data_IF_357762224628
#
_entry.id   IF_357762224628
#
_cell.length_a   1.000
_cell.length_b   1.000
_cell.length_c   1.000
_cell.angle_alpha   90.00
_cell.angle_beta   90.00
_cell.angle_gamma   90.00
#
_symmetry.space_group_name_H-M   'P 1'
#
loop_
_entity.id
_entity.type
_entity.pdbx_description
1 polymer ?
#
# COMPACT_ATOMS: atom_id res chain seq x y z
N UNK A 1 -1.98 11.41 -10.92
CA UNK A 1 -2.86 11.13 -9.32
C UNK A 1 -1.64 10.04 -8.99
N UNK A 2 -0.82 9.99 -7.73
CA UNK A 2 -0.43 8.79 -7.19
C UNK A 2 -0.88 8.06 -6.53
N UNK A 3 -0.94 6.72 -6.59
CA UNK A 3 -1.19 5.01 -6.26
C UNK A 3 -0.12 4.56 -5.06
N UNK A 4 -0.60 4.28 -4.26
CA UNK A 4 0.65 3.07 -3.35
C UNK A 4 0.00 1.97 -3.66
N UNK A 5 0.18 0.84 -3.99
CA UNK A 5 -0.16 -0.58 -3.69
C UNK A 5 1.15 -0.60 -1.96
N UNK A 6 0.55 -1.97 -1.14
CA UNK A 6 1.34 -2.29 -0.06
C UNK A 6 1.09 -3.66 -0.08
N UNK A 7 2.17 -4.54 -0.33
CA UNK A 7 2.36 -5.79 -0.40
C UNK A 7 2.80 -6.23 1.10
N UNK A 8 1.76 -6.78 1.79
CA UNK A 8 2.31 -7.61 2.96
C UNK A 8 2.33 -8.71 3.02
N UNK A 9 3.51 -9.49 2.93
CA UNK A 9 4.18 -11.14 3.09
C UNK A 9 4.00 -11.31 4.62
N UNK A 10 3.99 -12.47 4.78
CA UNK A 10 3.56 -13.50 6.46
C UNK A 10 5.34 -13.11 6.76
N UNK A 11 6.41 -13.19 5.92
CA UNK A 11 7.61 -13.65 5.97
C UNK A 11 8.12 -12.35 6.80
N UNK A 12 7.69 -11.01 7.32
CA UNK A 12 8.17 -9.70 7.75
C UNK A 12 8.87 -8.87 6.56
N UNK A 13 8.04 -8.87 5.53
CA UNK A 13 8.41 -8.28 4.60
C UNK A 13 7.37 -7.63 3.82
N UNK A 14 7.30 -5.52 4.03
CA UNK A 14 5.96 -5.38 3.17
C UNK A 14 6.99 -4.56 2.17
N UNK A 15 6.17 -4.83 0.89
CA UNK A 15 6.71 -3.69 -0.21
C UNK A 15 5.60 -2.69 -0.29
N UNK A 16 6.33 -1.60 -0.39
CA UNK A 16 5.57 -0.53 -0.74
C UNK A 16 5.87 0.01 -2.50
N UNK A 17 5.24 0.29 -3.20
CA UNK A 17 5.22 0.73 -4.78
C UNK A 17 4.39 1.62 -4.67
N UNK A 18 4.88 3.19 -4.95
CA UNK A 18 4.04 3.99 -5.18
C UNK A 18 4.18 4.25 -6.79
N UNK A 19 3.20 4.56 -7.36
CA UNK A 19 2.99 4.56 -8.87
C UNK A 19 2.22 5.66 -9.23
N UNK A 20 2.01 6.41 -10.57
CA UNK A 20 1.87 7.47 -11.17
C UNK A 20 0.26 6.86 -12.06
N UNK A 21 -0.47 7.34 -12.66
CA UNK A 21 -1.94 6.85 -13.39
C UNK A 21 -1.41 6.37 -14.38
N UNK A 22 0.11 6.75 -15.09
CA UNK A 22 0.47 5.87 -16.25
C UNK A 22 1.24 4.57 -15.99
N UNK A 23 0.72 4.07 -15.13
CA UNK A 23 1.39 2.71 -14.25
C UNK A 23 3.09 3.18 -13.80
N UNK A 24 3.44 4.09 -13.86
CA UNK A 24 4.55 4.32 -13.98
C UNK A 24 5.26 4.43 -12.37
N UNK A 25 6.14 3.35 -11.47
CA UNK A 25 6.67 3.29 -10.29
C UNK A 25 7.73 4.15 -10.29
N UNK A 26 6.93 4.94 -9.54
CA UNK A 26 7.62 6.44 -8.81
C UNK A 26 8.45 6.30 -7.66
N UNK A 27 8.15 4.85 -6.83
CA UNK A 27 9.13 5.06 -5.76
C UNK A 27 8.69 3.13 -5.44
N UNK A 28 9.64 2.56 -4.76
CA UNK A 28 9.59 0.94 -4.69
C UNK A 28 10.53 1.09 -3.67
N UNK A 29 10.09 0.32 -1.97
CA UNK A 29 10.87 0.03 -1.05
C UNK A 29 10.57 -1.25 -0.46
N UNK A 30 11.16 -1.88 0.14
CA UNK A 30 10.92 -3.06 1.11
C UNK A 30 11.05 -2.60 2.36
N UNK A 31 10.35 -2.55 3.33
CA UNK A 31 10.25 -2.57 4.72
C UNK A 31 9.89 -3.73 6.04
N UNK A 32 10.66 -3.29 6.81
CA UNK A 32 10.09 -3.91 7.71
C UNK A 32 8.39 -4.40 7.85
N UNK A 33 7.61 -5.23 8.80
CA UNK A 33 6.25 -5.16 9.22
C UNK A 33 6.15 -4.12 10.09
N UNK A 34 6.72 -2.71 10.14
CA UNK A 34 6.95 -1.55 11.22
C UNK A 34 5.95 -0.59 10.72
N UNK A 35 5.00 0.04 11.52
CA UNK A 35 4.14 0.78 10.89
C UNK A 35 4.49 2.32 11.34
N UNK A 36 5.26 2.37 11.79
CA UNK A 36 6.45 3.65 11.92
C UNK A 36 7.60 3.56 10.76
N UNK A 37 7.82 3.14 9.90
CA UNK A 37 8.85 3.05 9.27
C UNK A 37 7.76 2.99 7.85
N UNK A 38 6.72 2.27 7.57
CA UNK A 38 5.84 2.66 6.37
C UNK A 38 5.42 4.15 6.72
N UNK A 39 4.66 4.61 7.80
CA UNK A 39 4.24 6.03 7.68
C UNK A 39 5.29 7.04 7.51
N UNK A 40 6.60 6.66 7.50
CA UNK A 40 7.63 7.79 7.33
C UNK A 40 8.18 7.84 5.96
N UNK A 41 7.98 6.61 5.16
CA UNK A 41 8.47 6.20 4.06
C UNK A 41 7.04 6.55 3.07
N UNK A 42 6.01 6.65 3.35
CA UNK A 42 4.39 6.91 2.81
C UNK A 42 4.46 8.95 3.10
N UNK A 43 4.70 9.14 4.34
CA UNK A 43 4.63 10.58 4.73
C UNK A 43 5.25 11.83 3.78
N UNK A 44 6.27 11.36 2.94
CA UNK A 44 6.86 12.06 1.58
C UNK A 44 5.71 12.06 0.69
N UNK A 45 4.63 11.08 0.81
CA UNK A 45 4.18 10.88 -0.92
C UNK A 45 2.32 10.92 -0.41
N UNK A 46 2.30 11.44 0.93
CA UNK A 46 0.77 11.47 1.44
C UNK A 46 -0.53 12.55 0.75
N UNK A 47 0.64 14.01 0.21
CA UNK A 47 -0.03 14.89 -0.39
C UNK A 47 -0.66 14.18 -1.87
N UNK A 48 -0.06 14.05 -2.08
CA UNK A 48 0.23 13.48 -3.68
C UNK A 48 -0.60 11.78 -4.02
N UNK A 49 -0.52 10.94 -2.81
CA UNK A 49 -1.62 9.71 -3.06
C UNK A 49 -2.61 9.87 -2.86
N UNK A 50 -3.47 9.82 -4.04
CA UNK A 50 -4.90 9.85 -3.84
C UNK A 50 -5.39 8.10 -3.25
N UNK A 51 -4.85 7.78 -3.48
CA UNK A 51 -5.31 6.08 -3.04
C UNK A 51 -4.20 5.41 -2.16
N UNK A 52 -3.86 4.50 -1.18
CA UNK A 52 -3.50 3.56 -0.69
C UNK A 52 -3.91 1.97 -0.83
N UNK A 53 -3.96 1.22 -2.00
CA UNK A 53 -3.87 -0.10 -2.15
C UNK A 53 -3.22 -0.58 -1.20
N UNK A 54 -3.79 -1.64 0.05
CA UNK A 54 -3.42 -2.87 0.78
C UNK A 54 -3.82 -4.22 0.23
N UNK A 55 -2.61 -4.45 -0.51
CA UNK A 55 -2.69 -6.45 -0.81
C UNK A 55 -1.95 -7.05 0.06
N UNK A 56 -2.97 -7.91 0.42
CA UNK A 56 -2.18 -8.68 2.45
C UNK A 56 -2.85 -10.14 1.66
N UNK A 57 -2.25 -11.28 2.21
CA UNK A 57 -2.99 -12.44 2.36
C UNK A 57 -3.30 -13.24 3.96
N UNK A 58 -2.91 -12.28 5.40
CA UNK A 58 -2.76 -12.34 6.52
C UNK A 58 -2.59 -11.02 7.48
N UNK A 59 -2.91 -10.99 8.35
CA UNK A 59 -2.95 -9.87 9.55
C UNK A 59 -2.67 -8.76 9.30
N UNK A 60 -3.47 -7.86 8.49
CA UNK A 60 -3.40 -6.80 7.45
C UNK A 60 -4.45 -5.77 8.75
N UNK A 61 -4.87 -6.16 9.34
CA UNK A 61 -5.69 -5.01 10.36
C UNK A 61 -5.14 -3.67 10.97
N UNK A 62 -4.12 -4.19 11.84
CA UNK A 62 -2.90 -2.94 12.23
C UNK A 62 -2.39 -2.22 11.11
N UNK A 63 -2.55 -3.05 10.18
CA UNK A 63 -1.28 -1.91 8.95
C UNK A 63 -3.12 -0.86 8.60
N UNK A 64 -3.89 -1.16 8.07
CA UNK A 64 -5.15 -0.18 8.06
C UNK A 64 -5.25 0.39 8.98
N UNK A 65 -5.45 -0.38 10.26
CA UNK A 65 -6.14 0.93 11.34
C UNK A 65 -5.24 2.10 11.71
N UNK A 66 -3.51 1.67 11.33
CA UNK A 66 -2.56 2.65 11.44
C UNK A 66 -2.18 3.80 10.34
N UNK A 67 -3.02 3.30 8.47
CA UNK A 67 -3.08 3.92 8.34
C UNK A 67 -4.14 5.14 7.84
N UNK A 68 -5.56 4.61 8.81
CA UNK A 68 -6.39 5.26 8.34
C UNK A 68 -6.60 6.00 9.81
N UNK A 69 -5.50 5.96 10.84
CA UNK A 69 -5.56 6.96 12.34
C UNK A 69 -4.59 7.75 11.51
N UNK A 70 -3.62 7.87 10.80
CA UNK A 70 -2.72 8.41 10.00
C UNK A 70 -3.11 9.32 8.81
N UNK A 71 -4.39 9.40 8.41
CA UNK A 71 -5.52 9.81 7.82
C UNK A 71 -4.75 9.47 6.11
N UNK A 72 -4.56 8.53 5.96
CA UNK A 72 -4.42 8.01 4.25
C UNK A 72 -6.00 7.16 3.96
N UNK A 73 -6.01 7.49 2.74
CA UNK A 73 -7.40 7.24 2.08
C UNK A 73 -7.09 6.13 1.67
N UNK A 74 -7.76 5.16 2.47
CA UNK A 74 -7.13 3.17 1.97
C UNK A 74 -8.24 2.36 1.39
N UNK A 75 -7.78 2.13 0.13
CA UNK A 75 -8.66 0.78 -0.78
C UNK A 75 -8.05 -0.63 -0.29
N UNK A 76 -8.90 -1.41 0.62
CA UNK A 76 -8.24 -2.79 0.99
C UNK A 76 -8.69 -3.67 -0.72
N UNK A 77 -7.94 -4.18 -0.98
CA UNK A 77 -7.79 -5.41 -2.00
C UNK A 77 -7.80 -6.57 -1.47
N UNK A 78 -8.77 -7.44 -1.20
CA UNK A 78 -8.34 -9.02 -0.97
C UNK A 78 -8.13 -9.74 -2.02
N UNK A 79 -6.41 -10.23 -2.18
CA UNK A 79 -6.49 -10.91 -3.46
C UNK A 79 -7.34 -12.48 -3.51
N UNK A 80 -8.28 -12.80 -2.47
CA UNK A 80 -9.61 -13.72 -2.71
C UNK A 80 -10.54 -13.15 -3.21
N UNK A 81 -10.55 -11.93 -3.67
CA UNK A 81 -11.83 -11.02 -4.51
C UNK A 81 -11.02 -10.19 -5.44
N UNK A 82 -10.15 -9.64 -5.62
CA UNK A 82 -9.63 -9.12 -7.12
C UNK A 82 -9.79 -10.24 -7.64
N UNK A 83 -11.08 -9.98 -8.69
CA UNK A 83 -11.36 -10.19 -10.29
C UNK A 83 -10.15 -9.35 -10.63
N UNK A 84 -8.82 -10.32 -10.96
CA UNK A 84 -8.02 -10.40 -11.92
C UNK A 84 -8.32 -9.27 -13.20
N UNK A 85 -7.65 -8.34 -13.11
CA UNK A 85 -8.12 -6.85 -14.42
C UNK A 85 -7.73 -8.03 -15.69
N UNK A 86 -8.40 -8.16 -16.24
CA UNK A 86 -8.72 -9.03 -17.68
C UNK A 86 -8.13 -7.82 -18.31
N UNK A 87 -6.74 -8.09 -18.54
CA UNK A 87 -6.10 -7.07 -19.55
C UNK A 87 -6.78 -7.29 -20.76
N UNK A 88 -7.85 -6.36 -21.46
CA UNK A 88 -8.33 -6.61 -23.02
C UNK A 88 -7.79 -5.58 -23.54
#
# INVERSE_FOLDING_TARGET
MLFCGIDLHSNNCLVIVVSDDNDKVVYSNRLPNDLATVCTALGSYQQELSGVVVECTYNWYWLVDGLVASGYSLHLTNTTEIKQYAGL
#
